data_IF_039584785867
#
_entry.id   IF_039584785867
#
_cell.length_a   1.000
_cell.length_b   1.000
_cell.length_c   1.000
_cell.angle_alpha   90.00
_cell.angle_beta   90.00
_cell.angle_gamma   90.00
#
_symmetry.space_group_name_H-M   'P 1'
#
loop_
_entity.id
_entity.type
_entity.pdbx_description
1 polymer ?
#
# COMPACT_ATOMS: atom_id res chain seq x y z
N UNK A 1 -77.65 5.98 19.99
CA UNK A 1 -77.34 4.67 19.79
C UNK A 1 -75.84 5.30 18.05
N UNK A 2 -75.41 5.30 18.03
CA UNK A 2 -74.99 5.77 16.66
C UNK A 2 -73.70 4.83 16.05
N UNK A 3 -74.06 4.50 14.95
CA UNK A 3 -73.17 3.16 14.23
C UNK A 3 -72.43 4.54 13.64
N UNK A 4 -71.03 3.70 13.93
CA UNK A 4 -69.52 4.31 13.42
C UNK A 4 -69.57 3.45 12.01
N UNK A 5 -69.91 4.09 10.57
CA UNK A 5 -69.74 3.26 9.50
C UNK A 5 -67.92 3.41 9.11
N UNK A 6 -66.89 2.46 9.48
CA UNK A 6 -65.61 2.70 8.84
C UNK A 6 -66.10 2.79 7.14
N UNK A 7 -65.67 3.55 6.64
CA UNK A 7 -65.52 3.38 4.82
C UNK A 7 -63.54 3.06 4.63
N UNK A 8 -63.36 2.13 3.96
CA UNK A 8 -62.23 1.57 3.57
C UNK A 8 -61.97 2.20 1.95
N UNK A 9 -61.28 3.21 2.27
CA UNK A 9 -60.32 4.02 1.32
C UNK A 9 -59.81 2.70 -0.33
N UNK A 10 -60.00 2.88 -1.21
CA UNK A 10 -60.37 1.75 -2.33
C UNK A 10 -59.21 2.87 -2.82
N UNK A 11 -58.09 2.27 -2.72
CA UNK A 11 -56.27 3.07 -3.79
C UNK A 11 -56.49 1.90 -5.20
N UNK A 12 -56.81 3.12 -6.42
CA UNK A 12 -56.89 2.57 -7.58
C UNK A 12 -56.10 2.42 -8.20
N UNK A 13 -55.96 1.64 -9.15
CA UNK A 13 -55.11 0.84 -9.68
C UNK A 13 -53.90 1.28 -10.25
N UNK A 14 -54.24 2.42 -10.80
CA UNK A 14 -53.56 3.62 -11.64
C UNK A 14 -52.24 4.32 -10.35
N UNK A 15 -52.45 4.48 -9.29
CA UNK A 15 -51.32 4.77 -8.27
C UNK A 15 -50.47 4.13 -7.71
N UNK A 16 -50.81 2.57 -8.62
CA UNK A 16 -49.78 1.53 -8.48
C UNK A 16 -48.76 1.51 -9.79
N UNK A 17 -49.48 1.60 -10.69
CA UNK A 17 -48.48 1.73 -11.48
C UNK A 17 -47.30 3.16 -11.92
N UNK A 18 -47.87 3.71 -11.45
CA UNK A 18 -46.77 5.29 -11.35
C UNK A 18 -45.50 5.11 -10.11
N UNK A 19 -45.94 4.25 -9.36
CA UNK A 19 -44.75 3.76 -8.24
C UNK A 19 -43.51 2.70 -8.71
N UNK A 20 -44.43 1.55 -10.02
CA UNK A 20 -43.77 0.52 -10.55
C UNK A 20 -42.63 1.23 -12.02
N UNK A 21 -43.00 2.25 -12.18
CA UNK A 21 -42.54 3.03 -13.36
C UNK A 21 -41.59 3.64 -12.72
N UNK A 22 -40.94 4.62 -11.71
CA UNK A 22 -40.12 5.30 -10.94
C UNK A 22 -39.40 4.28 -10.49
N UNK A 23 -39.44 3.55 -9.79
CA UNK A 23 -38.64 1.96 -9.32
C UNK A 23 -37.94 1.35 -10.29
N UNK A 24 -38.42 0.86 -11.43
CA UNK A 24 -37.97 0.61 -12.92
C UNK A 24 -36.71 1.61 -13.39
N UNK A 25 -37.33 3.10 -13.49
CA UNK A 25 -36.18 4.04 -14.05
C UNK A 25 -34.96 3.90 -13.21
N UNK A 26 -35.12 4.39 -11.73
CA UNK A 26 -34.20 4.33 -10.57
C UNK A 26 -33.00 3.21 -10.98
N UNK A 27 -34.04 2.08 -11.06
CA UNK A 27 -32.66 1.17 -10.94
C UNK A 27 -32.25 0.72 -12.71
N UNK A 28 -33.05 1.41 -13.98
CA UNK A 28 -31.99 1.61 -14.97
C UNK A 28 -31.15 2.59 -14.72
N UNK A 29 -31.30 3.36 -13.94
CA UNK A 29 -30.15 4.35 -14.05
C UNK A 29 -28.87 3.79 -13.29
N UNK A 30 -28.89 2.88 -11.66
CA UNK A 30 -27.88 2.54 -11.33
C UNK A 30 -27.56 1.18 -12.20
N UNK A 31 -28.00 0.72 -13.07
CA UNK A 31 -27.45 0.14 -13.83
C UNK A 31 -26.20 0.51 -15.30
N UNK A 32 -27.01 1.88 -15.49
CA UNK A 32 -25.71 2.57 -16.37
C UNK A 32 -24.61 3.50 -15.38
N UNK A 33 -24.66 3.57 -14.55
CA UNK A 33 -24.03 3.58 -13.90
C UNK A 33 -22.55 2.55 -13.29
N UNK A 34 -22.77 1.69 -13.36
CA UNK A 34 -21.97 0.34 -12.85
C UNK A 34 -21.36 -0.05 -14.52
N UNK A 35 -21.52 0.73 -15.93
CA UNK A 35 -20.47 0.36 -16.74
C UNK A 35 -19.41 1.47 -17.35
N UNK A 36 -19.58 2.26 -16.40
CA UNK A 36 -18.48 3.21 -16.53
C UNK A 36 -16.89 3.16 -15.66
N UNK A 37 -17.44 2.79 -14.23
CA UNK A 37 -16.34 2.45 -13.60
C UNK A 37 -15.38 1.89 -13.98
N UNK A 38 -13.94 2.08 -13.83
CA UNK A 38 -13.25 1.72 -14.33
C UNK A 38 -12.86 0.07 -13.75
N UNK A 39 -12.87 -1.04 -14.68
CA UNK A 39 -12.88 -2.27 -14.67
C UNK A 39 -11.74 -2.71 -13.37
N UNK A 40 -10.44 -1.92 -13.04
CA UNK A 40 -9.84 -2.01 -11.66
C UNK A 40 -9.67 -1.39 -10.58
N UNK A 41 -11.23 -0.45 -10.89
CA UNK A 41 -11.04 0.68 -8.91
C UNK A 41 -11.79 -0.56 -8.35
N UNK A 42 -10.52 -0.86 -7.23
CA UNK A 42 -10.86 -1.31 -5.96
C UNK A 42 -10.21 -2.47 -5.52
N UNK A 43 -9.35 -3.28 -6.17
CA UNK A 43 -8.31 -4.30 -6.26
C UNK A 43 -7.24 -3.93 -6.23
N UNK A 44 -6.50 -3.75 -4.72
CA UNK A 44 -5.39 -3.08 -4.39
C UNK A 44 -4.50 -4.69 -3.43
N UNK A 45 -3.64 -4.51 -4.64
CA UNK A 45 -2.50 -5.83 -4.10
C UNK A 45 -0.76 -4.94 -3.55
N UNK A 46 -0.60 -4.97 -2.26
CA UNK A 46 0.64 -3.86 -1.50
C UNK A 46 1.23 -4.97 -1.20
N UNK A 47 3.01 -4.28 -1.04
CA UNK A 47 3.88 -5.46 -0.14
C UNK A 47 4.76 -3.71 0.75
N UNK A 48 4.28 -4.37 2.08
CA UNK A 48 5.04 -3.04 2.82
C UNK A 48 6.63 -3.74 3.68
N UNK A 49 7.19 -2.93 2.97
CA UNK A 49 9.34 -3.74 3.08
C UNK A 49 9.41 -2.53 3.85
N UNK A 50 9.71 -3.12 5.19
CA UNK A 50 10.84 -2.39 6.01
C UNK A 50 12.15 -2.73 6.56
N UNK A 51 12.81 -2.50 6.55
CA UNK A 51 14.24 -2.67 7.16
C UNK A 51 14.68 -3.32 8.65
N UNK A 52 15.36 -3.93 8.82
CA UNK A 52 15.49 -4.43 10.55
C UNK A 52 17.04 -4.39 10.47
N UNK A 53 17.80 -3.45 9.89
CA UNK A 53 18.99 -3.66 10.46
C UNK A 53 19.74 -2.63 11.81
N UNK A 54 20.51 -3.14 12.01
CA UNK A 54 21.37 -1.92 13.31
C UNK A 54 21.01 -0.62 13.46
N UNK A 55 21.04 0.14 12.34
CA UNK A 55 20.76 1.55 12.16
C UNK A 55 18.94 1.62 12.48
N UNK A 56 18.34 0.91 12.40
CA UNK A 56 16.96 0.80 12.67
C UNK A 56 16.35 0.56 13.51
N UNK A 57 17.33 -0.14 15.01
CA UNK A 57 16.96 -0.42 15.79
C UNK A 57 16.11 0.48 17.05
N UNK A 58 16.07 1.86 16.91
CA UNK A 58 15.57 2.61 17.46
C UNK A 58 13.93 2.76 16.93
N UNK A 59 13.61 2.46 15.50
CA UNK A 59 12.56 3.00 15.23
C UNK A 59 11.85 1.48 14.89
N UNK A 60 11.98 0.22 14.40
CA UNK A 60 12.10 -0.39 13.72
C UNK A 60 10.89 -1.13 15.19
N UNK A 61 10.90 -0.72 16.24
CA UNK A 61 9.43 -0.74 17.53
C UNK A 61 8.61 0.02 17.32
N UNK A 62 8.71 1.03 17.02
CA UNK A 62 7.61 1.89 16.51
C UNK A 62 6.86 1.44 15.15
N UNK A 63 8.04 1.04 14.26
CA UNK A 63 7.43 0.82 12.80
C UNK A 63 6.56 -0.63 13.03
N UNK A 64 6.95 -1.36 13.72
CA UNK A 64 6.12 -2.80 14.06
C UNK A 64 4.49 -2.48 14.64
N UNK A 65 4.92 -1.73 15.18
CA UNK A 65 3.56 -1.37 16.40
C UNK A 65 2.68 -1.04 15.67
N UNK A 66 3.17 0.21 14.73
CA UNK A 66 2.26 1.04 14.16
C UNK A 66 1.50 0.56 12.50
N UNK A 67 2.24 -0.49 12.33
CA UNK A 67 1.56 -1.30 10.86
C UNK A 67 0.87 -2.06 11.56
N UNK A 68 1.00 -3.18 12.52
CA UNK A 68 0.17 -3.95 13.42
C UNK A 68 -0.90 -3.17 13.78
N UNK A 69 -1.05 -1.82 14.17
CA UNK A 69 -2.42 -1.07 14.58
C UNK A 69 -3.12 -1.06 13.34
N UNK A 70 -2.32 -0.50 12.30
CA UNK A 70 -3.57 0.38 10.78
C UNK A 70 -3.57 -1.40 10.40
N UNK A 71 -3.00 -2.54 10.42
CA UNK A 71 -3.70 -3.74 9.08
C UNK A 71 -5.17 -3.64 9.45
N UNK A 72 -5.57 -3.73 10.49
CA UNK A 72 -7.66 -3.69 10.64
C UNK A 72 -8.44 -2.74 9.78
N UNK A 73 -7.45 -1.40 9.62
CA UNK A 73 -8.49 -0.16 9.46
C UNK A 73 -7.83 -0.26 7.93
N UNK A 74 -6.86 -0.99 7.70
CA UNK A 74 -6.99 -0.73 5.68
C UNK A 74 -7.55 -1.33 5.55
N UNK A 75 -7.96 -2.69 6.35
CA UNK A 75 -8.72 -3.55 5.35
C UNK A 75 -10.42 -3.29 5.40
N UNK A 76 -10.70 -2.66 6.44
CA UNK A 76 -11.86 -2.10 6.96
C UNK A 76 -12.46 -1.00 5.95
N UNK A 77 -11.18 0.14 5.64
CA UNK A 77 -11.93 0.90 4.68
C UNK A 77 -11.57 0.60 2.92
N UNK A 78 -10.68 -1.08 2.60
CA UNK A 78 -10.43 -1.11 1.28
C UNK A 78 -11.13 -2.50 1.20
N UNK A 79 -11.93 -3.22 0.67
CA UNK A 79 -13.04 -4.30 0.74
C UNK A 79 -11.79 -5.34 -0.27
N UNK A 80 -11.47 -4.88 -1.26
CA UNK A 80 -10.63 -5.95 -2.41
C UNK A 80 -9.04 -5.50 -1.99
N UNK A 81 -8.25 -5.33 -0.46
CA UNK A 81 -7.45 -5.39 -0.79
C UNK A 81 -6.28 -6.93 -0.23
N UNK A 82 -5.03 -6.86 -0.50
CA UNK A 82 -4.46 -7.52 -0.20
C UNK A 82 -2.96 -7.27 0.75
N UNK A 83 -1.94 -7.40 1.48
CA UNK A 83 -0.83 -7.08 2.25
C UNK A 83 -0.05 -7.69 2.04
N UNK A 84 0.98 -7.84 1.23
CA UNK A 84 2.62 -8.86 1.39
C UNK A 84 3.39 -7.86 2.49
N UNK A 85 4.21 -8.82 3.16
CA UNK A 85 4.85 -8.23 4.25
C UNK A 85 6.36 -8.40 3.96
N UNK A 86 7.62 -7.67 3.92
CA UNK A 86 8.99 -7.78 4.04
C UNK A 86 9.67 -7.18 5.13
N UNK A 87 10.48 -8.16 6.00
CA UNK A 87 11.54 -7.76 7.01
C UNK A 87 12.85 -7.98 6.78
N UNK A 88 13.66 -6.84 6.20
CA UNK A 88 14.96 -7.56 5.34
C UNK A 88 16.17 -6.84 6.39
N UNK A 89 17.48 -7.67 5.90
CA UNK A 89 18.90 -6.68 6.31
C UNK A 89 19.60 -6.59 5.57
N UNK A 90 20.63 -7.16 5.27
CA UNK A 90 21.75 -6.82 4.26
C UNK A 90 22.24 -8.30 3.98
N UNK A 91 23.27 -8.65 2.68
CA UNK A 91 24.57 -9.38 2.23
C UNK A 91 25.00 -10.23 3.74
N UNK A 92 25.34 -9.64 4.32
CA UNK A 92 26.02 -10.06 5.76
C UNK A 92 25.62 -10.93 6.59
N UNK A 93 23.97 -10.70 6.77
CA UNK A 93 22.58 -11.58 7.59
C UNK A 93 22.47 -12.63 7.13
N UNK A 94 22.89 -13.30 5.48
CA UNK A 94 22.76 -13.95 5.26
C UNK A 94 23.26 -15.28 5.84
N UNK A 95 22.87 -16.30 5.76
CA UNK A 95 23.02 -18.05 6.16
C UNK A 95 24.52 -17.99 4.98
N UNK A 96 23.88 -17.77 3.32
CA UNK A 96 25.22 -18.19 2.60
C UNK A 96 24.37 -17.79 1.49
N UNK A 97 25.07 -17.22 0.27
CA UNK A 97 24.64 -16.40 -1.39
C UNK A 97 23.24 -18.06 -1.51
N UNK A 98 22.67 -18.54 -1.28
CA UNK A 98 21.45 -19.10 -1.61
C UNK A 98 20.60 -19.12 -0.31
N UNK A 99 21.07 -19.43 0.54
CA UNK A 99 19.85 -19.28 1.89
C UNK A 99 20.28 -17.63 2.93
N UNK A 100 19.42 -17.02 2.32
CA UNK A 100 18.70 -15.78 2.89
C UNK A 100 18.91 -15.45 4.28
N UNK A 101 18.43 -16.81 5.18
CA UNK A 101 17.90 -17.01 6.35
C UNK A 101 16.98 -15.79 6.76
N UNK A 102 17.23 -15.48 7.38
CA UNK A 102 16.36 -13.95 8.58
C UNK A 102 16.21 -12.36 7.54
N UNK A 103 18.05 -12.58 7.18
CA UNK A 103 18.30 -11.83 6.03
C UNK A 103 17.16 -11.17 5.13
N UNK A 104 16.03 -12.07 4.70
CA UNK A 104 15.32 -11.57 3.78
C UNK A 104 13.95 -12.75 4.22
N UNK A 105 12.93 -12.05 4.98
CA UNK A 105 11.68 -12.79 5.86
C UNK A 105 10.75 -12.06 5.08
N UNK A 106 9.45 -12.68 4.36
CA UNK A 106 8.97 -12.51 3.68
C UNK A 106 6.94 -12.81 3.44
N UNK A 107 5.93 -12.57 4.06
CA UNK A 107 4.74 -13.34 3.49
C UNK A 107 4.49 -12.63 2.27
N UNK A 108 3.91 -13.72 1.46
CA UNK A 108 2.93 -12.68 -0.16
C UNK A 108 1.60 -11.79 0.43
N UNK A 109 1.07 -11.35 -0.59
CA UNK A 109 0.09 -10.69 -0.55
C UNK A 109 -1.36 -11.83 0.00
N UNK A 110 -1.92 -11.54 1.24
CA UNK A 110 -2.54 -11.84 1.55
C UNK A 110 -3.91 -11.13 2.03
N UNK A 111 -5.07 -11.80 2.44
CA UNK A 111 -6.20 -10.46 3.25
C UNK A 111 -6.19 -11.38 4.91
N UNK A 112 -5.26 -12.09 5.08
CA UNK A 112 -5.20 -12.26 6.42
C UNK A 112 -4.73 -11.52 7.41
N UNK A 113 -5.20 -10.87 7.83
CA UNK A 113 -4.64 -9.91 9.16
C UNK A 113 -4.00 -10.50 10.23
N UNK A 114 -4.33 -11.30 10.92
CA UNK A 114 -3.89 -11.88 11.66
C UNK A 114 -2.23 -12.52 11.24
N UNK A 115 -2.44 -13.01 10.05
CA UNK A 115 -1.19 -13.92 9.93
C UNK A 115 -0.20 -13.06 9.73
N UNK A 116 -0.49 -11.69 8.78
CA UNK A 116 0.34 -10.18 9.03
C UNK A 116 0.49 -9.84 10.51
N UNK A 117 -0.22 -9.11 10.74
CA UNK A 117 0.13 -8.72 12.51
C UNK A 117 1.13 -10.19 12.74
N UNK A 118 1.17 -11.12 12.78
CA UNK A 118 2.07 -12.18 13.71
C UNK A 118 3.28 -12.25 12.59
N UNK A 119 3.43 -12.18 11.27
CA UNK A 119 4.83 -11.77 10.57
C UNK A 119 5.31 -10.18 11.19
N UNK A 120 4.46 -9.10 11.46
CA UNK A 120 5.05 -7.99 11.81
C UNK A 120 6.03 -7.86 12.99
N UNK A 121 5.52 -8.98 13.88
CA UNK A 121 5.64 -8.64 15.42
C UNK A 121 6.63 -9.27 15.46
N UNK A 122 6.61 -10.99 14.84
CA UNK A 122 7.87 -12.00 14.90
C UNK A 122 8.74 -11.62 14.07
N UNK A 123 8.99 -11.20 13.02
CA UNK A 123 10.20 -10.51 12.42
C UNK A 123 11.29 -10.56 13.01
N UNK A 124 12.51 -11.09 12.17
CA UNK A 124 13.49 -10.53 13.33
C UNK A 124 14.23 -9.85 12.60
N UNK A 125 15.41 -9.14 14.18
CA UNK A 125 16.25 -7.99 13.87
C UNK A 125 17.08 -8.53 13.20
N UNK A 126 18.07 -8.28 12.13
CA UNK A 126 19.97 -8.24 11.35
C UNK A 126 20.01 -7.02 12.17
N UNK A 127 21.50 -7.43 11.09
CA UNK A 127 22.57 -6.26 12.14
C UNK A 127 23.25 -5.40 11.00
N UNK A 128 22.94 -5.98 9.61
CA UNK A 128 23.54 -5.22 8.83
C UNK A 128 25.30 -5.08 9.33
N UNK A 129 25.91 -4.30 8.22
CA UNK A 129 27.43 -4.93 8.05
C UNK A 129 28.16 -3.88 7.79
N UNK A 130 27.41 -2.74 6.84
CA UNK A 130 28.25 -1.65 6.83
C UNK A 130 27.08 -0.62 6.41
N UNK A 131 27.34 0.38 5.30
CA UNK A 131 26.53 1.49 5.81
C UNK A 131 25.35 1.14 4.51
N UNK A 132 25.66 0.56 3.37
CA UNK A 132 24.36 0.42 2.34
C UNK A 132 24.32 -0.98 3.17
N UNK A 133 22.62 -1.12 2.44
CA UNK A 133 21.88 -2.23 2.83
C UNK A 133 21.34 -3.01 1.11
N UNK A 134 20.93 -4.04 1.17
CA UNK A 134 20.54 -4.96 0.08
C UNK A 134 19.74 -4.52 0.02
N UNK A 135 19.17 -2.98 -0.33
CA UNK A 135 17.62 -2.89 -1.05
C UNK A 135 17.72 -2.94 -2.90
N UNK A 136 18.45 -3.31 -3.33
CA UNK A 136 18.70 -3.25 -4.64
C UNK A 136 18.31 -4.87 -4.69
N UNK A 137 18.70 -5.73 -4.27
CA UNK A 137 17.88 -7.31 -3.63
C UNK A 137 16.25 -7.43 -3.39
N UNK A 138 16.04 -6.24 -2.45
CA UNK A 138 14.52 -6.27 -1.69
C UNK A 138 14.00 -5.82 -3.15
N UNK A 139 14.08 -5.14 -3.72
CA UNK A 139 12.87 -4.24 -4.83
C UNK A 139 13.01 -5.72 -6.00
N UNK A 140 13.97 -6.27 -6.04
CA UNK A 140 14.20 -7.01 -7.31
C UNK A 140 13.36 -8.77 -6.95
N UNK A 141 13.46 -9.09 -5.46
CA UNK A 141 12.55 -9.86 -5.48
C UNK A 141 11.08 -9.48 -5.25
N UNK A 142 10.84 -8.40 -4.60
CA UNK A 142 9.43 -8.40 -4.86
C UNK A 142 8.77 -7.93 -5.69
N UNK A 143 9.54 -7.31 -7.20
CA UNK A 143 8.96 -7.35 -7.92
C UNK A 143 8.82 -8.50 -8.68
N UNK A 144 9.97 -9.48 -9.09
CA UNK A 144 9.96 -10.70 -9.77
C UNK A 144 8.89 -11.90 -9.14
N UNK A 145 9.08 -11.87 -7.46
CA UNK A 145 8.53 -13.39 -7.05
C UNK A 145 7.21 -12.55 -6.31
N UNK A 146 6.65 -12.19 -5.77
CA UNK A 146 5.15 -11.74 -5.15
C UNK A 146 4.28 -11.72 -6.38
N UNK A 147 3.42 -12.64 -5.64
CA UNK A 147 2.09 -13.23 -6.34
C UNK A 147 1.07 -11.92 -6.69
N UNK A 148 1.63 -11.05 -7.46
CA UNK A 148 0.70 -9.79 -7.67
C UNK A 148 -0.34 -10.48 -8.65
N UNK A 149 -1.72 -10.29 -8.30
CA UNK A 149 -3.35 -10.55 -8.86
C UNK A 149 -3.28 -9.81 -10.37
N UNK A 150 -4.06 -10.51 -11.27
CA UNK A 150 -3.56 -10.18 -12.06
C UNK A 150 -4.91 -8.58 -12.27
N UNK A 151 -4.80 -7.71 -12.99
CA UNK A 151 -5.77 -6.15 -12.90
C UNK A 151 -5.92 -5.37 -11.46
N UNK A 152 -5.01 -6.09 -10.86
CA UNK A 152 -4.55 -4.99 -9.18
C UNK A 152 -3.92 -4.21 -9.64
N UNK A 153 -4.68 -2.54 -8.92
CA UNK A 153 -3.22 -1.59 -8.71
C UNK A 153 -2.21 -2.49 -7.52
N UNK A 154 -1.08 -1.89 -8.31
CA UNK A 154 -0.02 -2.55 -7.42
C UNK A 154 1.25 -1.65 -6.90
N UNK A 155 1.27 -1.67 -5.76
CA UNK A 155 2.07 -0.95 -4.81
C UNK A 155 3.40 -1.05 -3.86
N UNK A 156 4.10 -0.72 -3.28
CA UNK A 156 5.59 -1.36 -2.52
C UNK A 156 5.78 -0.20 -1.75
N UNK A 157 5.33 -0.44 -0.70
CA UNK A 157 5.79 0.97 0.57
C UNK A 157 7.32 0.09 1.20
N UNK A 158 8.16 0.73 1.07
CA UNK A 158 9.57 0.60 1.62
C UNK A 158 10.15 2.11 2.81
N UNK A 159 10.20 0.91 3.93
CA UNK A 159 10.34 2.06 5.40
C UNK A 159 12.44 1.74 5.00
N UNK A 160 12.98 2.37 5.57
CA UNK A 160 14.00 2.45 5.09
C UNK A 160 15.52 3.84 5.62
N UNK A 161 16.06 3.80 6.11
CA UNK A 161 17.19 4.91 6.74
C UNK A 161 18.72 4.77 5.81
N UNK A 162 18.86 4.17 4.67
CA UNK A 162 20.24 3.88 4.28
C UNK A 162 20.35 3.48 2.72
N UNK A 163 21.19 3.99 1.82
CA UNK A 163 21.46 3.70 0.53
C UNK A 163 21.83 2.39 0.08
N UNK A 164 21.16 1.82 -0.84
CA UNK A 164 21.72 0.42 -1.52
C UNK A 164 23.18 0.42 -2.30
N UNK A 165 23.48 -0.78 -1.97
CA UNK A 165 24.80 -1.00 -2.54
C UNK A 165 25.04 -0.78 -3.93
N UNK A 166 25.87 -0.67 -4.45
CA UNK A 166 26.26 -0.36 -5.62
C UNK A 166 26.55 -1.58 -6.68
N UNK A 167 26.31 -0.93 -7.61
CA UNK A 167 26.25 -2.28 -8.55
C UNK A 167 27.96 -3.00 -8.98
N UNK A 168 28.31 -4.08 -8.58
CA UNK A 168 29.32 -4.38 -8.64
C UNK A 168 29.76 -4.58 -6.99
N UNK A 169 29.27 -4.65 -6.00
CA UNK A 169 28.97 -4.64 -4.57
C UNK A 169 29.48 -6.30 -4.63
N UNK A 170 30.12 -7.04 -3.63
CA UNK A 170 30.45 -8.74 -3.30
C UNK A 170 30.71 -8.03 -1.78
N UNK A 171 30.04 -9.27 -0.97
CA UNK A 171 30.56 -9.59 0.11
C UNK A 171 30.10 -11.09 0.03
N UNK A 172 31.74 -11.57 1.07
CA UNK A 172 32.26 -12.47 1.12
C UNK A 172 32.69 -13.53 -0.30
N UNK A 173 32.96 -12.80 -1.48
CA UNK A 173 32.24 -13.39 -2.72
C UNK A 173 31.04 -13.61 -3.28
N UNK A 174 30.23 -13.50 -2.62
CA UNK A 174 28.70 -13.65 -2.68
C UNK A 174 28.74 -12.86 -4.08
N UNK A 175 28.50 -13.38 -5.52
CA UNK A 175 28.03 -12.88 -6.28
C UNK A 175 26.66 -11.93 -6.85
N UNK A 176 25.89 -12.22 -5.80
CA UNK A 176 24.48 -11.81 -5.67
C UNK A 176 24.35 -10.11 -5.56
N UNK A 177 24.66 -9.49 -5.03
CA UNK A 177 25.29 -8.00 -5.14
C UNK A 177 25.51 -7.34 -6.41
N UNK A 178 26.69 -7.95 -6.88
CA UNK A 178 27.00 -8.15 -8.10
C UNK A 178 26.92 -7.88 -9.01
N UNK A 179 25.17 -7.82 -9.66
CA UNK A 179 24.52 -8.29 -10.90
C UNK A 179 23.14 -7.12 -10.67
N UNK A 180 22.91 -6.67 -9.54
CA UNK A 180 21.97 -5.99 -9.36
C UNK A 180 22.38 -4.51 -9.06
N UNK A 181 21.67 -3.52 -10.18
CA UNK A 181 21.40 -2.34 -10.24
C UNK A 181 20.29 -1.83 -9.45
N UNK A 182 19.91 -1.43 -8.78
CA UNK A 182 18.51 -0.69 -8.73
C UNK A 182 18.04 0.06 -8.96
N UNK A 183 18.50 0.79 -10.18
CA UNK A 183 17.92 1.44 -11.22
C UNK A 183 17.10 0.31 -12.26
N UNK A 184 17.98 -0.37 -12.62
CA UNK A 184 17.20 -1.55 -13.21
C UNK A 184 15.74 -2.20 -12.66
N UNK A 185 15.82 -2.16 -11.54
CA UNK A 185 15.10 -3.21 -10.84
C UNK A 185 13.98 -2.28 -10.96
N UNK A 186 14.11 -0.80 -10.39
CA UNK A 186 13.15 0.29 -10.58
C UNK A 186 12.61 0.36 -11.86
N UNK A 187 13.28 0.49 -12.97
CA UNK A 187 12.31 0.35 -14.18
C UNK A 187 11.60 -0.66 -14.63
N UNK A 188 12.53 -1.86 -13.85
CA UNK A 188 11.17 -3.34 -14.10
C UNK A 188 9.89 -2.99 -13.25
N UNK A 189 10.17 -2.44 -11.90
CA UNK A 189 9.01 -1.76 -11.03
C UNK A 189 8.02 -1.26 -12.52
N UNK A 190 8.44 -0.28 -12.52
CA UNK A 190 7.78 0.76 -13.84
C UNK A 190 7.32 -0.12 -14.82
N UNK A 191 7.78 -0.67 -15.51
CA UNK A 191 6.74 -1.82 -16.48
C UNK A 191 6.40 -2.55 -16.12
N UNK A 192 5.73 -3.36 -15.06
CA UNK A 192 5.15 -4.00 -14.60
C UNK A 192 3.97 -2.63 -13.76
N UNK A 193 3.95 -1.60 -13.82
CA UNK A 193 2.88 -0.65 -12.65
C UNK A 193 2.89 -0.70 -12.13
N UNK A 194 4.03 -1.59 -11.11
CA UNK A 194 4.11 -1.17 -9.51
C UNK A 194 4.65 0.38 -9.53
N UNK A 195 4.25 0.40 -8.07
CA UNK A 195 4.64 2.30 -7.56
C UNK A 195 5.70 1.44 -6.83
N UNK A 196 6.39 2.25 -6.12
CA UNK A 196 6.96 2.45 -5.05
C UNK A 196 7.60 3.49 -4.61
N UNK A 197 6.40 3.70 -3.35
CA UNK A 197 6.71 5.08 -2.08
C UNK A 197 8.04 4.74 -1.09
N UNK A 198 8.25 5.29 -0.46
CA UNK A 198 9.40 5.67 0.51
C UNK A 198 9.19 6.30 1.05
N UNK A 199 9.34 5.42 2.50
CA UNK A 199 9.09 6.44 4.01
C UNK A 199 10.57 6.79 4.33
N UNK A 200 11.39 7.41 5.00
CA UNK A 200 12.73 7.61 4.45
C UNK A 200 13.62 8.01 5.86
N UNK A 201 14.08 7.25 6.78
CA UNK A 201 14.54 8.28 8.06
C UNK A 201 15.96 8.66 8.05
N UNK A 202 16.27 8.88 6.93
CA UNK A 202 17.73 9.64 6.29
C UNK A 202 16.89 10.79 4.84
N UNK A 203 17.73 11.73 4.25
CA UNK A 203 17.36 12.78 3.87
C UNK A 203 18.18 12.07 2.25
N UNK A 204 17.97 10.63 1.63
CA UNK A 204 19.07 10.12 0.55
C UNK A 204 18.51 10.47 -0.37
N UNK A 205 18.95 11.04 -1.62
CA UNK A 205 18.22 11.45 -3.03
C UNK A 205 17.83 10.26 -3.78
N UNK A 206 18.66 8.87 -3.38
CA UNK A 206 17.99 7.72 -4.46
C UNK A 206 17.07 7.48 -3.83
N UNK A 207 16.32 7.88 -2.74
CA UNK A 207 14.79 7.43 -2.21
C UNK A 207 13.61 8.12 -3.38
N UNK A 208 14.11 9.13 -3.46
CA UNK A 208 13.48 10.33 -4.63
C UNK A 208 13.86 10.03 -5.68
N UNK A 209 14.44 9.37 -5.90
CA UNK A 209 15.00 9.02 -7.51
C UNK A 209 13.95 7.86 -7.62
N UNK A 210 14.16 7.03 -6.60
CA UNK A 210 13.50 5.68 -6.40
C UNK A 210 11.80 5.78 -7.03
N UNK A 211 11.51 6.25 -6.09
CA UNK A 211 9.61 6.72 -6.03
C UNK A 211 9.47 7.65 -7.49
N UNK A 212 10.14 8.18 -7.72
CA UNK A 212 10.28 9.42 -9.15
C UNK A 212 10.15 8.52 -10.18
N UNK A 213 11.02 7.19 -10.23
CA UNK A 213 10.99 6.23 -11.88
C UNK A 213 9.94 5.52 -11.68
N UNK A 214 9.12 4.91 -10.56
CA UNK A 214 7.95 4.19 -10.61
C UNK A 214 7.01 5.15 -10.39
N UNK A 215 6.97 6.36 -10.28
CA UNK A 215 5.43 7.38 -9.95
C UNK A 215 5.06 7.03 -8.62
N UNK A 216 6.16 7.05 -7.62
CA UNK A 216 5.72 6.68 -5.94
C UNK A 216 6.08 8.19 -5.33
N UNK A 217 5.40 8.14 -4.54
CA UNK A 217 6.41 8.87 -3.35
C UNK A 217 6.91 9.22 -2.43
N UNK A 218 7.69 9.65 -2.18
CA UNK A 218 9.07 9.98 -0.83
C UNK A 218 8.72 10.57 0.22
N UNK A 219 8.45 10.12 1.58
CA UNK A 219 8.20 11.13 2.25
C UNK A 219 9.28 10.69 3.62
N UNK A 220 9.39 11.78 4.27
CA UNK A 220 10.55 11.44 5.95
C UNK A 220 9.82 11.53 6.66
N UNK A 221 10.47 10.20 6.97
CA UNK A 221 9.98 9.52 8.43
C UNK A 221 10.44 10.77 9.25
N UNK A 222 8.94 10.58 10.50
CA UNK A 222 8.86 11.77 11.58
C UNK A 222 8.50 10.64 13.04
N UNK A 223 9.07 11.12 14.22
CA UNK A 223 9.13 9.97 15.31
C UNK A 223 7.65 9.91 16.24
N UNK A 224 6.29 10.84 15.50
CA UNK A 224 5.31 10.62 15.83
C UNK A 224 4.09 10.79 14.99
N UNK A 225 3.42 8.66 15.37
CA UNK A 225 2.19 9.21 14.95
C UNK A 225 1.95 8.69 13.13
N UNK A 226 2.90 10.03 12.71
CA UNK A 226 2.75 9.81 10.74
C UNK A 226 3.33 8.78 9.50
N UNK A 227 3.78 8.15 10.66
CA UNK A 227 4.21 6.99 9.49
C UNK A 227 2.84 5.62 9.45
N UNK A 228 1.76 5.90 10.42
CA UNK A 228 0.45 5.26 10.02
C UNK A 228 -0.17 5.91 9.52
N UNK A 229 -0.41 7.22 9.53
CA UNK A 229 -0.95 8.24 8.20
C UNK A 229 -0.65 8.32 7.40
N UNK A 230 1.28 8.06 6.95
CA UNK A 230 1.58 7.92 5.43
C UNK A 230 1.19 6.37 4.80
N UNK A 231 1.49 5.07 5.86
CA UNK A 231 0.71 4.28 5.56
C UNK A 231 -0.67 3.97 4.99
N UNK A 232 -1.21 4.21 5.66
CA UNK A 232 -2.57 4.79 5.32
C UNK A 232 -3.06 5.61 4.19
N UNK A 233 -2.81 6.86 3.86
CA UNK A 233 -2.55 7.61 2.47
C UNK A 233 -2.16 6.56 1.59
N UNK A 234 -0.81 6.29 1.64
CA UNK A 234 -0.83 5.03 0.17
C UNK A 234 -1.78 4.37 -0.42
N UNK A 235 -2.47 3.47 1.03
CA UNK A 235 -3.27 2.57 0.54
C UNK A 235 -4.67 3.21 -0.01
N UNK A 236 -5.03 4.58 0.97
CA UNK A 236 -6.18 4.81 0.77
C UNK A 236 -6.31 5.39 -1.05
N UNK A 237 -5.34 6.35 -1.15
CA UNK A 237 -5.57 7.36 -2.65
C UNK A 237 -5.70 5.65 -3.77
N UNK A 238 -5.24 4.80 -3.42
CA UNK A 238 -5.18 3.81 -4.52
C UNK A 238 -5.84 2.99 -4.10
N UNK A 239 -6.78 2.69 -3.02
CA UNK A 239 -7.87 1.64 -3.05
C UNK A 239 -9.30 1.97 -3.81
N UNK A 240 -10.28 1.41 -3.11
CA UNK A 240 -11.50 1.48 -3.42
C UNK A 240 -12.23 2.76 -3.57
N UNK A 241 -13.06 2.99 -4.30
CA UNK A 241 -14.29 4.14 -4.21
C UNK A 241 -14.46 4.45 -2.81
N UNK A 242 -14.51 3.87 -1.94
CA UNK A 242 -14.71 4.75 -0.52
C UNK A 242 -13.16 4.77 -0.02
N UNK A 243 -12.43 4.03 -0.23
CA UNK A 243 -10.79 4.32 0.15
C UNK A 243 -10.48 5.75 -0.34
N UNK A 244 -10.78 5.75 -1.34
CA UNK A 244 -10.33 6.98 -2.06
C UNK A 244 -11.53 8.48 -1.33
N UNK A 245 -12.55 7.85 -1.18
CA UNK A 245 -13.47 9.11 -0.66
C UNK A 245 -12.91 9.66 0.63
N UNK A 246 -12.71 8.09 1.96
CA UNK A 246 -12.01 8.90 3.27
C UNK A 246 -10.55 9.22 2.88
N UNK A 247 -9.82 9.17 1.72
CA UNK A 247 -8.46 9.96 1.70
C UNK A 247 -8.78 11.35 1.33
N UNK A 248 -10.08 11.59 0.75
CA UNK A 248 -10.07 12.76 0.27
C UNK A 248 -10.60 14.00 1.69
N UNK A 249 -11.66 12.75 2.62
CA UNK A 249 -11.90 13.45 3.94
C UNK A 249 -10.74 14.08 4.67
N UNK A 250 -10.20 12.76 4.85
CA UNK A 250 -8.91 12.77 5.89
C UNK A 250 -7.79 13.75 5.35
N UNK A 251 -7.67 14.11 4.19
CA UNK A 251 -6.86 15.36 3.52
C UNK A 251 -7.49 16.85 3.71
N UNK A 252 -8.73 16.92 3.79
CA UNK A 252 -9.43 18.16 4.45
C UNK A 252 -9.47 18.66 5.64
N UNK A 253 -9.38 17.40 6.47
CA UNK A 253 -9.63 17.49 7.81
C UNK A 253 -8.10 17.86 8.20
N UNK A 254 -6.96 17.41 7.87
CA UNK A 254 -5.29 17.61 7.99
C UNK A 254 -5.29 19.04 8.30
N UNK A 255 -4.82 19.66 9.43
CA UNK A 255 -4.41 20.92 9.87
C UNK A 255 -2.71 21.19 9.86
N UNK A 256 -2.09 19.72 9.95
CA UNK A 256 -0.20 19.66 9.74
C UNK A 256 -0.15 19.78 8.35
N UNK A 257 0.77 20.94 8.45
CA UNK A 257 1.42 21.46 6.98
C UNK A 257 2.11 20.45 6.12
N UNK A 258 2.47 19.62 6.94
CA UNK A 258 3.42 18.39 6.03
C UNK A 258 2.99 17.17 5.34
N UNK A 259 1.96 17.12 6.58
CA UNK A 259 1.25 16.29 5.93
C UNK A 259 0.18 16.42 4.89
N UNK A 260 -0.35 17.97 4.50
CA UNK A 260 -1.06 18.30 3.34
C UNK A 260 -0.58 17.89 2.21
N UNK A 261 1.49 18.78 2.45
CA UNK A 261 2.05 18.26 1.22
C UNK A 261 2.07 16.83 0.80
N UNK A 262 2.28 15.69 1.64
CA UNK A 262 1.98 14.12 0.90
C UNK A 262 0.52 14.03 0.83
N UNK A 263 -0.74 14.34 0.86
CA UNK A 263 -2.12 14.16 0.71
C UNK A 263 -1.93 14.83 -0.53
N UNK A 264 -1.18 15.73 -0.54
CA UNK A 264 -1.43 16.54 -2.23
C UNK A 264 -0.43 15.73 -3.04
N UNK A 265 0.92 15.01 -3.09
CA UNK A 265 1.42 14.19 -4.11
C UNK A 265 0.37 13.20 -3.94
N UNK A 266 -0.14 12.38 -2.81
CA UNK A 266 -0.66 11.19 -3.29
C UNK A 266 -2.43 11.30 -4.35
N UNK A 267 -2.62 12.56 -3.91
CA UNK A 267 -3.54 12.74 -4.92
C UNK A 267 -3.25 13.57 -6.39
N UNK A 268 -2.30 14.23 -6.27
CA UNK A 268 -1.51 14.38 -7.92
C UNK A 268 -1.33 12.69 -8.75
N UNK A 269 -0.83 11.90 -7.78
CA UNK A 269 -0.40 10.67 -8.43
C UNK A 269 -1.84 9.98 -9.03
N UNK A 270 -2.75 9.83 -7.61
CA UNK A 270 -3.97 9.31 -8.34
C UNK A 270 -4.48 9.75 -9.33
N UNK A 271 -4.63 10.87 -9.31
CA UNK A 271 -5.58 11.79 -10.08
C UNK A 271 -4.89 11.76 -12.00
N UNK A 272 -3.38 11.50 -11.88
CA UNK A 272 -2.83 10.55 -12.94
C UNK A 272 -3.75 9.84 -13.64
N UNK A 273 -3.63 9.06 -12.92
CA UNK A 273 -4.16 7.29 -12.81
C UNK A 273 -5.92 7.12 -13.75
N UNK A 274 -6.59 8.18 -13.63
CA UNK A 274 -7.70 8.30 -13.85
C UNK A 274 -8.06 9.11 -15.31
N UNK A 275 -6.94 9.20 -16.18
CA UNK A 275 -6.80 9.57 -17.62
C UNK A 275 -6.64 8.63 -18.41
#
# INVERSE_FOLDING_TARGET
MGLFSKRKKIVTVEETISSTSAYEAANKSDESLSEVAPKNVGKLDMVIAFDTTGSMAQYIGAVRKEVSDLIPQLFKDNEDLRLGMVAFGDYCDMNNAQDFGDAYQCIQPTANENELIKFVLNSKDTSGGDGPEFYELVIKKIVEETQWREGSTRSILLIADATPHEHGYTYRNYVVGNQIDWQVEARKAADKKIRLDTVTITDEQWFKDLSAMTNGVSVPFHTSNKTAELVRASVMSRGSMRARCNFDDLMSACDDDEMKEVYASYKKERDSLDF
#
